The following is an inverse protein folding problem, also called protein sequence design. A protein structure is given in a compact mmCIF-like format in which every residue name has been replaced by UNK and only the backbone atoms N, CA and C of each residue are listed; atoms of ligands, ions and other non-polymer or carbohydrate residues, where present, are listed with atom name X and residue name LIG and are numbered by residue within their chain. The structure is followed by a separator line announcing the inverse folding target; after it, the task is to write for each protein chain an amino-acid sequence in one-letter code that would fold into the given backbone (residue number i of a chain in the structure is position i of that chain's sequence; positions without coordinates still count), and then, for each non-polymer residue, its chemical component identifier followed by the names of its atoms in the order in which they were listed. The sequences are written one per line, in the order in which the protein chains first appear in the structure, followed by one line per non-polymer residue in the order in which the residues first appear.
data_IF_687980305391
#
_entry.id   IF_687980305391
#
_cell.length_a   1.000
_cell.length_b   1.000
_cell.length_c   1.000
_cell.angle_alpha   90.00
_cell.angle_beta   90.00
_cell.angle_gamma   90.00
#
_symmetry.space_group_name_H-M   'P 1'
#
loop_
_entity.id
_entity.type
_entity.pdbx_description
1 polymer ?
#
# COMPACT_ATOMS: atom_id res chain seq x y z
N UNK A 1 1.92 10.64 19.31
CA UNK A 1 1.96 10.06 17.85
C UNK A 1 0.09 9.19 18.31
N UNK A 2 -0.81 9.45 17.29
CA UNK A 2 -2.15 8.51 17.44
C UNK A 2 -1.95 7.53 16.67
N UNK A 3 -2.42 6.32 17.16
CA UNK A 3 -2.19 5.02 16.61
C UNK A 3 -3.48 4.33 16.54
N UNK A 4 -3.57 3.64 15.37
CA UNK A 4 -5.01 3.10 15.00
C UNK A 4 -4.88 1.60 15.49
N UNK A 5 -5.76 0.76 16.68
CA UNK A 5 -5.60 -0.12 16.62
C UNK A 5 -6.94 -1.15 16.04
N UNK A 6 -6.07 -1.85 15.13
CA UNK A 6 -6.65 -3.35 13.91
C UNK A 6 -6.99 -4.32 15.43
N UNK A 7 -8.72 -4.40 15.14
CA UNK A 7 -9.21 -5.13 15.78
C UNK A 7 -9.70 -6.19 15.50
N UNK A 8 -9.62 -7.92 15.94
CA UNK A 8 -10.19 -8.91 15.13
C UNK A 8 -11.40 -8.71 15.12
N UNK A 9 -12.29 -8.56 14.44
CA UNK A 9 -13.95 -8.84 14.71
C UNK A 9 -14.25 -10.41 15.67
N UNK A 10 -13.58 -10.86 15.22
CA UNK A 10 -14.05 -12.48 15.95
C UNK A 10 -13.97 -12.35 17.52
N UNK A 11 -13.03 -12.19 17.86
CA UNK A 11 -12.88 -12.25 19.59
C UNK A 11 -12.79 -10.82 19.90
N UNK A 12 -13.27 -9.57 19.77
CA UNK A 12 -12.68 -7.99 20.05
C UNK A 12 -11.68 -7.56 20.41
N UNK A 13 -10.35 -8.50 20.15
CA UNK A 13 -9.07 -8.34 20.81
C UNK A 13 -8.35 -7.71 19.90
N UNK A 14 -7.20 -6.85 20.26
CA UNK A 14 -6.35 -5.85 19.39
C UNK A 14 -5.33 -6.56 19.19
N UNK A 15 -5.27 -6.83 17.63
CA UNK A 15 -4.11 -7.85 16.86
C UNK A 15 -2.62 -6.80 16.58
N UNK A 16 -2.81 -5.49 16.26
CA UNK A 16 -2.18 -4.86 15.62
C UNK A 16 -1.99 -3.33 16.28
N UNK A 17 -1.19 -2.65 16.38
CA UNK A 17 -1.46 -1.24 16.44
C UNK A 17 -0.43 -0.30 14.97
N UNK A 18 -0.80 0.53 14.48
CA UNK A 18 -0.87 1.09 13.01
C UNK A 18 -0.35 2.49 13.59
N UNK A 19 0.57 3.22 13.26
CA UNK A 19 0.68 4.76 13.60
C UNK A 19 -0.11 5.41 12.69
N UNK A 20 -0.95 6.19 13.29
CA UNK A 20 -1.35 6.99 12.04
C UNK A 20 -0.29 8.02 11.51
N UNK A 21 0.02 8.51 10.51
CA UNK A 21 0.67 9.32 9.72
C UNK A 21 0.45 10.78 10.49
N UNK A 22 1.56 11.82 10.26
CA UNK A 22 1.72 13.12 10.61
C UNK A 22 0.85 13.89 9.36
N UNK A 23 0.59 14.99 9.99
CA UNK A 23 0.18 15.58 8.10
C UNK A 23 1.08 15.84 7.37
N UNK A 24 2.27 16.25 7.70
CA UNK A 24 3.61 16.74 7.55
C UNK A 24 4.33 15.19 6.27
N UNK A 25 3.95 14.26 7.07
CA UNK A 25 4.37 12.95 6.64
C UNK A 25 3.21 12.27 5.43
N UNK A 26 2.08 12.24 5.78
CA UNK A 26 1.01 12.36 4.26
C UNK A 26 1.27 13.83 3.28
N UNK A 27 1.60 14.92 4.14
CA UNK A 27 1.83 15.84 2.53
C UNK A 27 3.51 15.70 1.60
N UNK A 28 4.52 14.49 2.53
CA UNK A 28 5.55 14.45 1.88
C UNK A 28 5.40 13.68 0.96
N UNK A 29 4.38 11.98 1.65
CA UNK A 29 3.80 11.13 0.48
C UNK A 29 3.15 12.04 -0.45
N UNK A 30 2.80 12.67 -0.67
CA UNK A 30 1.81 13.33 -1.73
C UNK A 30 3.21 13.75 -2.91
N UNK A 31 3.48 14.45 -1.96
CA UNK A 31 4.74 15.03 -3.27
C UNK A 31 5.32 14.16 -3.60
N UNK A 32 5.94 13.38 -3.24
CA UNK A 32 6.65 12.28 -3.46
C UNK A 32 5.77 11.22 -4.79
N UNK A 33 4.50 11.26 -4.64
CA UNK A 33 3.95 10.95 -6.05
C UNK A 33 4.13 11.78 -6.92
N UNK A 34 3.49 12.93 -6.70
CA UNK A 34 3.42 13.90 -7.69
C UNK A 34 4.55 14.06 -8.73
N UNK A 35 5.83 14.06 -7.94
CA UNK A 35 7.12 13.83 -8.53
C UNK A 35 7.28 12.38 -8.92
N UNK A 36 6.80 11.15 -8.90
CA UNK A 36 7.57 10.07 -9.77
C UNK A 36 5.78 10.17 -10.63
N UNK A 37 4.93 10.41 -11.07
CA UNK A 37 4.07 11.01 -11.79
C UNK A 37 4.49 11.52 -13.04
N UNK A 38 5.26 12.61 -13.16
CA UNK A 38 6.30 13.40 -14.52
C UNK A 38 6.36 12.12 -15.22
N UNK A 39 7.76 11.29 -14.33
CA UNK A 39 8.04 10.14 -15.46
C UNK A 39 7.00 8.91 -15.86
N UNK A 40 5.83 9.24 -14.30
CA UNK A 40 5.07 7.69 -14.68
C UNK A 40 3.85 8.08 -16.00
N UNK A 41 3.56 9.33 -16.09
CA UNK A 41 2.39 9.44 -16.85
C UNK A 41 3.29 9.27 -18.36
N UNK A 42 4.45 8.95 -18.69
CA UNK A 42 5.09 8.72 -20.14
C UNK A 42 5.42 7.40 -20.10
N UNK A 43 4.95 6.41 -19.24
CA UNK A 43 5.36 5.06 -19.64
C UNK A 43 4.65 4.43 -20.37
N UNK A 44 4.52 3.81 -21.01
CA UNK A 44 3.75 3.27 -22.51
C UNK A 44 2.67 2.39 -21.39
N UNK A 45 1.26 2.05 -22.60
CA UNK A 45 0.12 1.48 -21.29
C UNK A 45 0.50 0.01 -21.47
N UNK A 46 1.34 -0.67 -22.43
CA UNK A 46 1.84 -1.88 -22.52
C UNK A 46 3.03 -2.52 -21.46
N UNK A 47 3.40 -1.26 -20.73
CA UNK A 47 4.85 -1.75 -19.97
C UNK A 47 3.86 -1.89 -18.54
N UNK A 48 3.19 -0.36 -18.15
CA UNK A 48 2.09 -0.72 -17.09
C UNK A 48 1.56 -1.79 -16.65
N UNK A 49 0.93 -2.30 -17.53
CA UNK A 49 0.46 -3.57 -17.67
C UNK A 49 0.92 -4.50 -17.16
N UNK A 50 2.43 -4.49 -18.12
CA UNK A 50 3.45 -5.74 -17.72
C UNK A 50 3.68 -5.70 -16.30
N UNK A 51 3.82 -4.45 -15.34
CA UNK A 51 4.22 -4.19 -14.23
C UNK A 51 3.29 -4.73 -13.51
N UNK A 52 1.33 -4.15 -13.86
CA UNK A 52 0.60 -4.67 -12.81
C UNK A 52 0.65 -6.50 -13.18
N UNK A 53 0.85 -6.73 -14.08
CA UNK A 53 0.85 -8.46 -14.05
C UNK A 53 1.74 -8.85 -13.45
N UNK A 54 2.93 -8.76 -13.44
CA UNK A 54 4.20 -9.11 -12.54
C UNK A 54 3.98 -8.56 -10.89
N UNK A 55 3.31 -7.90 -10.50
CA UNK A 55 2.47 -7.62 -9.09
C UNK A 55 1.52 -8.44 -8.69
N UNK A 56 0.90 -9.14 -9.70
CA UNK A 56 -0.54 -9.72 -9.52
C UNK A 56 0.13 -11.28 -9.52
N UNK A 57 1.11 -11.74 -10.06
CA UNK A 57 2.18 -13.01 -10.03
C UNK A 57 2.34 -12.92 -8.79
N UNK A 58 3.09 -12.00 -7.99
CA UNK A 58 3.85 -11.67 -6.62
C UNK A 58 2.76 -12.27 -5.69
N UNK A 59 1.38 -11.75 -6.20
CA UNK A 59 0.49 -11.58 -4.91
C UNK A 59 -0.34 -13.54 -4.89
N UNK A 60 -0.31 -13.80 -6.11
CA UNK A 60 -0.38 -14.59 -6.23
C UNK A 60 0.13 -16.35 -5.60
N UNK A 61 1.64 -15.87 -5.70
CA UNK A 61 2.63 -16.80 -4.83
C UNK A 61 2.73 -16.58 -3.38
N UNK A 62 1.88 -15.80 -2.70
CA UNK A 62 1.98 -15.07 -1.47
C UNK A 62 0.30 -15.28 -1.21
N UNK A 63 -0.59 -15.95 -1.67
CA UNK A 63 -1.81 -16.08 -1.29
C UNK A 63 -2.29 -16.41 -0.11
N UNK A 64 -1.69 -17.53 0.69
CA UNK A 64 -1.75 -18.38 1.73
C UNK A 64 -1.89 -17.09 2.56
N UNK A 65 -0.53 -17.13 2.76
CA UNK A 65 0.14 -16.02 3.68
C UNK A 65 -1.10 -13.98 3.81
N UNK A 66 -1.80 -13.84 2.89
CA UNK A 66 -2.08 -13.26 2.26
C UNK A 66 -4.14 -13.24 3.00
N UNK A 67 -3.58 -14.02 2.74
CA UNK A 67 -5.39 -14.91 3.43
C UNK A 67 -5.20 -14.91 4.97
N UNK A 68 -4.90 -15.23 5.75
CA UNK A 68 -4.25 -15.54 7.18
C UNK A 68 -5.01 -14.08 7.64
#
# INVERSE_FOLDING_TARGET
MTVFDVINPATAQVIAQVPLATAEEADAAVRRAHRAFESWRRVAPAERARLLRSFAALVDQNLEALAQ
#
